data_IF_110435543860
#
_entry.id   IF_110435543860
#
_cell.length_a   1.000
_cell.length_b   1.000
_cell.length_c   1.000
_cell.angle_alpha   90.00
_cell.angle_beta   90.00
_cell.angle_gamma   90.00
#
_symmetry.space_group_name_H-M   'P 1'
#
loop_
_entity.id
_entity.type
_entity.pdbx_description
1 polymer ?
#
# COMPACT_ATOMS: atom_id res chain seq x y z
N UNK A 1 -10.70 -10.98 16.48
CA UNK A 1 -9.71 -10.12 16.72
C UNK A 1 -10.30 -9.36 18.25
N UNK A 2 -10.33 -9.51 19.45
CA UNK A 2 -11.31 -9.01 20.60
C UNK A 2 -10.11 -7.37 20.99
N UNK A 3 -10.92 -6.81 21.01
CA UNK A 3 -10.64 -5.18 21.50
C UNK A 3 -9.83 -5.17 22.96
N UNK A 4 -8.64 -5.79 22.32
CA UNK A 4 -7.72 -5.25 23.66
C UNK A 4 -6.38 -5.80 22.77
N UNK A 5 -5.87 -4.94 22.29
CA UNK A 5 -4.35 -4.73 21.27
C UNK A 5 -4.34 -6.30 20.44
N UNK A 6 -4.94 -6.48 20.01
CA UNK A 6 -5.00 -8.05 19.27
C UNK A 6 -4.39 -7.70 18.03
N UNK A 7 -3.04 -8.37 17.45
CA UNK A 7 -2.53 -8.11 16.47
C UNK A 7 -2.34 -9.65 15.35
N UNK A 8 -2.45 -9.22 14.30
CA UNK A 8 -2.54 -9.74 13.13
C UNK A 8 -1.43 -9.67 12.23
N UNK A 9 -0.40 -10.15 11.92
CA UNK A 9 0.33 -10.47 10.80
C UNK A 9 0.27 -11.34 9.85
N UNK A 10 0.27 -10.65 8.16
CA UNK A 10 -0.07 -11.74 7.25
C UNK A 10 1.03 -11.52 6.53
N UNK A 11 2.04 -12.33 5.96
CA UNK A 11 2.93 -12.04 4.74
C UNK A 11 2.08 -12.76 3.36
N UNK A 12 2.00 -11.49 2.43
CA UNK A 12 1.10 -12.18 1.56
C UNK A 12 2.50 -12.42 -0.15
N UNK A 13 2.93 -13.91 -0.27
CA UNK A 13 4.02 -14.11 -1.32
C UNK A 13 3.51 -14.33 -2.42
N UNK A 14 4.27 -13.55 -3.64
CA UNK A 14 3.78 -13.66 -4.79
C UNK A 14 3.05 -12.75 -5.87
N UNK A 15 3.31 -12.31 -6.68
CA UNK A 15 2.79 -11.64 -7.83
C UNK A 15 1.71 -11.86 -8.87
N UNK A 16 0.97 -11.01 -9.76
CA UNK A 16 0.74 -11.46 -11.01
C UNK A 16 1.58 -11.55 -12.14
N UNK A 17 1.43 -13.02 -12.50
CA UNK A 17 2.79 -13.49 -13.44
C UNK A 17 3.39 -14.35 -13.40
N UNK A 18 4.38 -15.22 -13.94
CA UNK A 18 5.33 -15.70 -13.65
C UNK A 18 6.59 -15.64 -14.75
N UNK A 19 6.75 -14.77 -15.65
CA UNK A 19 7.56 -14.83 -16.55
C UNK A 19 9.02 -14.55 -16.11
N UNK A 20 10.09 -15.78 -16.60
CA UNK A 20 11.68 -15.28 -16.20
C UNK A 20 12.21 -14.48 -16.56
N UNK A 21 13.33 -13.65 -15.58
CA UNK A 21 13.69 -12.40 -16.09
C UNK A 21 12.95 -11.17 -15.20
N UNK A 22 11.26 -11.40 -14.95
CA UNK A 22 10.70 -10.50 -14.06
C UNK A 22 10.55 -10.45 -13.21
N UNK A 23 11.69 -10.04 -12.23
CA UNK A 23 12.18 -10.55 -10.48
C UNK A 23 10.73 -9.65 -9.49
N UNK A 24 10.12 -8.55 -10.61
CA UNK A 24 9.16 -7.71 -9.44
C UNK A 24 7.55 -8.97 -9.54
N UNK A 25 7.73 -9.83 -9.82
CA UNK A 25 6.44 -10.59 -10.17
C UNK A 25 6.74 -11.76 -8.65
N UNK A 26 8.03 -11.83 -8.20
CA UNK A 26 8.44 -12.55 -6.83
C UNK A 26 7.96 -11.62 -5.85
N UNK A 27 6.84 -11.03 -5.78
CA UNK A 27 6.27 -10.18 -5.26
C UNK A 27 6.02 -10.22 -3.76
N UNK A 28 5.83 -9.15 -2.71
CA UNK A 28 5.93 -9.37 -1.20
C UNK A 28 5.12 -8.30 -0.86
N UNK A 29 4.04 -8.57 -0.08
CA UNK A 29 3.21 -7.71 0.41
C UNK A 29 3.04 -8.48 2.10
N UNK A 30 3.10 -7.13 3.27
CA UNK A 30 2.60 -7.33 4.24
C UNK A 30 2.06 -6.72 4.95
N UNK A 31 0.78 -7.62 5.48
CA UNK A 31 -0.96 -6.89 5.78
C UNK A 31 -0.77 -7.03 7.47
N UNK A 32 -0.73 -6.07 8.21
CA UNK A 32 -0.59 -5.53 9.51
C UNK A 32 -2.49 -5.37 10.19
N UNK A 33 -3.06 -6.35 10.69
CA UNK A 33 -4.08 -5.65 11.51
C UNK A 33 -4.08 -5.37 13.11
N UNK A 34 -4.92 -4.48 13.20
CA UNK A 34 -4.42 -4.12 15.15
C UNK A 34 -6.24 -4.03 15.83
N UNK A 35 -6.67 -4.48 16.45
CA UNK A 35 -7.68 -4.27 17.29
C UNK A 35 -7.39 -2.84 18.22
N UNK A 36 -8.79 -2.26 18.01
CA UNK A 36 -8.91 -0.95 18.92
C UNK A 36 -8.99 -1.24 20.51
N UNK A 37 -9.05 -0.18 21.35
CA UNK A 37 -9.35 -0.52 22.55
C UNK A 37 -10.91 0.01 22.92
N UNK A 38 -11.44 -0.59 22.07
CA UNK A 38 -13.38 -0.47 22.01
C UNK A 38 -13.61 0.69 22.29
N UNK A 39 -12.71 2.09 21.96
CA UNK A 39 -13.50 3.27 21.73
C UNK A 39 -12.73 4.29 20.69
N UNK A 40 -12.98 4.29 19.51
CA UNK A 40 -13.99 3.82 18.50
C UNK A 40 -13.82 1.81 18.70
N UNK A 41 -14.39 1.10 18.63
CA UNK A 41 -14.61 -0.17 18.73
C UNK A 41 -13.89 -0.71 16.80
N UNK A 42 -13.54 -1.51 16.77
CA UNK A 42 -12.93 -1.88 15.65
C UNK A 42 -11.10 -2.86 15.63
N UNK A 43 -11.18 -2.34 14.31
CA UNK A 43 -9.89 -2.39 13.84
C UNK A 43 -9.05 -1.61 12.98
N UNK A 44 -7.99 -1.20 12.75
CA UNK A 44 -7.01 -0.66 11.63
C UNK A 44 -6.07 -1.79 11.58
N UNK A 45 -5.92 -1.35 10.07
CA UNK A 45 -5.19 -2.11 9.47
C UNK A 45 -4.02 -1.27 8.46
N UNK A 46 -2.79 -1.71 8.11
CA UNK A 46 -1.78 -1.22 7.51
C UNK A 46 -1.19 -2.05 6.12
N UNK A 47 -1.35 -1.87 4.99
CA UNK A 47 -0.84 -3.11 3.97
C UNK A 47 0.56 -2.55 3.49
N UNK A 48 1.86 -3.12 3.85
CA UNK A 48 3.12 -2.52 2.84
C UNK A 48 3.11 -3.08 1.36
N UNK A 49 3.13 -2.25 0.70
CA UNK A 49 3.28 -2.94 -1.14
C UNK A 49 4.79 -2.83 -0.82
N UNK A 50 5.62 -3.80 -1.23
CA UNK A 50 7.11 -3.42 -2.23
C UNK A 50 6.86 -4.01 -3.76
N UNK A 51 6.35 -4.09 -4.49
CA UNK A 51 6.20 -4.54 -6.29
C UNK A 51 5.20 -4.14 -6.43
N UNK A 52 5.11 -3.69 -7.73
CA UNK A 52 4.12 -3.47 -8.41
C UNK A 52 3.06 -3.85 -9.20
N UNK A 53 3.50 -5.53 -8.54
CA UNK A 53 2.35 -6.64 -8.90
C UNK A 53 2.12 -7.42 -8.02
N UNK A 54 2.38 -7.22 -6.84
CA UNK A 54 2.18 -8.03 -5.42
C UNK A 54 0.51 -7.41 -5.15
N UNK A 55 0.12 -7.56 -4.11
CA UNK A 55 -0.93 -7.07 -3.37
C UNK A 55 -1.09 -5.67 -3.47
N UNK A 56 -2.00 -4.94 -3.75
CA UNK A 56 -2.03 -3.39 -4.07
C UNK A 56 -2.88 -3.11 -3.23
N UNK A 57 -3.91 -4.04 -2.77
CA UNK A 57 -5.06 -3.07 -1.51
C UNK A 57 -5.25 -4.25 -0.49
N UNK A 58 -5.92 -3.20 0.12
CA UNK A 58 -7.24 -4.35 1.41
C UNK A 58 -8.22 -3.48 1.85
N UNK A 59 -8.94 -4.18 2.35
CA UNK A 59 -10.48 -3.61 2.79
C UNK A 59 -10.93 -4.66 4.01
N UNK A 60 -11.62 -4.47 5.00
CA UNK A 60 -12.65 -5.24 5.66
C UNK A 60 -14.02 -4.88 5.74
N UNK A 61 -15.02 -6.45 6.41
CA UNK A 61 -16.26 -6.13 7.20
C UNK A 61 -15.90 -6.86 8.32
N UNK A 62 -16.73 -6.05 9.53
CA UNK A 62 -17.22 -6.55 10.74
C UNK A 62 -18.07 -7.05 10.37
N UNK A 63 -18.10 -8.86 10.29
CA UNK A 63 -18.96 -9.85 10.30
C UNK A 63 -20.23 -10.11 11.31
N UNK A 64 -19.56 -9.89 12.50
CA UNK A 64 -20.02 -9.78 14.12
C UNK A 64 -19.27 -9.41 14.95
N UNK A 65 -19.52 -8.48 16.30
CA UNK A 65 -19.05 -8.59 17.50
C UNK A 65 -17.34 -8.20 16.70
N UNK A 66 -16.27 -9.11 17.28
CA UNK A 66 -14.51 -8.82 16.89
C UNK A 66 -14.49 -9.39 15.89
N UNK A 67 -15.19 -10.47 14.97
CA UNK A 67 -14.94 -10.90 13.87
C UNK A 67 -15.08 -10.05 12.40
N UNK A 68 -13.64 -10.34 11.69
CA UNK A 68 -13.93 -9.85 10.64
C UNK A 68 -13.39 -10.28 9.43
N UNK A 69 -14.03 -10.15 7.91
CA UNK A 69 -13.62 -10.86 7.22
C UNK A 69 -12.57 -10.22 6.15
N UNK A 70 -11.68 -9.93 5.65
CA UNK A 70 -10.43 -9.59 5.24
C UNK A 70 -10.38 -10.05 3.73
N UNK A 71 -10.34 -8.99 3.08
CA UNK A 71 -9.89 -9.13 1.32
C UNK A 71 -8.85 -8.60 1.35
N UNK A 72 -8.24 -9.09 0.29
CA UNK A 72 -7.11 -8.23 -0.26
C UNK A 72 -7.15 -8.10 -1.86
N UNK A 73 -6.42 -7.59 -2.77
CA UNK A 73 -6.58 -7.18 -4.16
C UNK A 73 -5.21 -7.72 -4.92
N UNK A 74 -5.45 -8.36 -5.54
CA UNK A 74 -4.53 -8.98 -6.45
C UNK A 74 -4.41 -8.37 -7.82
N UNK A 75 -3.10 -8.53 -8.85
CA UNK A 75 -3.56 -8.22 -10.13
C UNK A 75 -4.43 -9.40 -11.07
N UNK A 76 -4.45 -9.32 -12.02
CA UNK A 76 -4.99 -10.52 -13.14
C UNK A 76 -3.81 -11.14 -13.31
N UNK A 77 -3.84 -12.84 -13.30
CA UNK A 77 -3.17 -13.70 -13.81
C UNK A 77 -2.02 -14.20 -12.47
N UNK A 78 -2.38 -13.41 -11.50
CA UNK A 78 -2.11 -14.02 -9.99
C UNK A 78 -2.57 -15.47 -9.81
N UNK A 79 -1.46 -16.92 -10.13
CA UNK A 79 -1.90 -17.80 -11.10
C UNK A 79 -1.39 -19.04 -9.17
N UNK A 80 -0.81 -18.20 -8.06
CA UNK A 80 -0.82 -19.30 -6.95
C UNK A 80 -0.05 -18.03 -6.11
N UNK A 81 -0.28 -18.09 -5.07
CA UNK A 81 0.19 -17.23 -3.90
C UNK A 81 0.79 -18.17 -2.66
N UNK A 82 1.65 -17.43 -1.75
CA UNK A 82 1.47 -18.28 -0.21
C UNK A 82 1.69 -17.33 0.79
N UNK A 83 1.06 -17.69 1.70
CA UNK A 83 0.36 -17.04 2.53
C UNK A 83 0.93 -17.49 4.29
N UNK A 84 1.66 -16.18 4.59
CA UNK A 84 2.21 -16.21 6.00
C UNK A 84 1.18 -15.62 7.14
N UNK A 85 1.42 -16.24 8.38
CA UNK A 85 0.65 -15.45 9.07
C UNK A 85 1.04 -15.86 10.46
N UNK A 86 0.64 -14.77 11.16
CA UNK A 86 1.16 -14.80 13.21
C UNK A 86 0.27 -13.80 13.34
N UNK A 87 -0.13 -14.21 15.06
CA UNK A 87 -1.13 -13.48 15.53
C UNK A 87 -0.93 -13.46 16.90
N UNK A 88 -1.02 -12.69 18.00
CA UNK A 88 -1.02 -12.46 19.41
C UNK A 88 -2.05 -13.44 20.03
N UNK A 89 -1.29 -14.06 21.28
CA UNK A 89 -2.37 -14.79 21.71
C UNK A 89 -4.12 -14.69 22.12
N UNK A 90 -4.71 -13.73 21.79
CA UNK A 90 -5.83 -13.53 22.00
C UNK A 90 -6.43 -13.19 21.01
N UNK A 91 -6.16 -13.55 19.73
CA UNK A 91 -6.58 -13.68 18.53
C UNK A 91 -6.52 -14.72 17.55
N UNK A 92 -7.49 -14.96 16.41
CA UNK A 92 -7.03 -15.92 15.69
C UNK A 92 -7.54 -15.79 14.75
N UNK A 93 -6.61 -16.46 13.77
CA UNK A 93 -7.26 -16.78 11.87
C UNK A 93 -6.96 -17.86 10.99
N UNK A 94 -8.38 -17.59 10.39
CA UNK A 94 -8.59 -18.51 8.90
C UNK A 94 -8.38 -18.20 7.99
N UNK A 95 -7.57 -18.97 7.32
CA UNK A 95 -6.78 -18.66 6.05
C UNK A 95 -8.23 -19.35 5.06
N UNK A 96 -8.65 -18.88 4.57
CA UNK A 96 -9.29 -19.43 2.90
C UNK A 96 -8.50 -19.63 1.73
N UNK A 97 -7.78 -20.67 1.63
CA UNK A 97 -6.72 -21.30 0.69
C UNK A 97 -7.30 -21.42 -0.94
N UNK A 98 -8.76 -21.31 -0.90
CA UNK A 98 -9.47 -21.68 -2.41
C UNK A 98 -10.73 -20.38 -2.65
N UNK A 99 -10.29 -18.82 -2.42
CA UNK A 99 -11.43 -18.12 -1.91
C UNK A 99 -11.83 -18.05 -3.90
N UNK A 100 -13.07 -17.51 -3.70
CA UNK A 100 -13.98 -17.13 -4.71
C UNK A 100 -13.13 -15.66 -4.84
N UNK A 101 -12.94 -15.17 -6.55
CA UNK A 101 -12.50 -14.41 -6.83
C UNK A 101 -13.69 -13.52 -6.97
N UNK A 102 -14.19 -12.09 -6.82
CA UNK A 102 -15.61 -11.56 -6.90
C UNK A 102 -14.69 -10.20 -7.65
N UNK A 103 -15.08 -9.60 -8.34
CA UNK A 103 -14.70 -8.40 -9.47
C UNK A 103 -15.39 -7.04 -8.28
N UNK A 104 -16.57 -7.70 -7.62
CA UNK A 104 -17.39 -6.88 -6.83
C UNK A 104 -16.73 -6.42 -5.54
N UNK A 105 -16.52 -5.10 -4.95
CA UNK A 105 -16.02 -5.49 -3.40
C UNK A 105 -17.25 -5.72 -2.72
N UNK A 106 -16.91 -6.16 -1.78
CA UNK A 106 -18.50 -6.71 -0.64
C UNK A 106 -18.95 -4.89 -0.23
N UNK A 107 -20.39 -5.08 -0.25
CA UNK A 107 -20.92 -3.91 0.45
C UNK A 107 -20.82 -3.72 2.07
N UNK A 108 -20.35 -2.56 2.43
CA UNK A 108 -19.89 -2.23 3.95
C UNK A 108 -18.95 -2.34 4.16
N UNK A 109 -17.34 -2.32 3.48
CA UNK A 109 -16.44 -2.48 3.50
C UNK A 109 -16.19 -1.21 4.07
N UNK A 110 -14.92 -1.21 5.30
CA UNK A 110 -13.88 -0.13 5.50
C UNK A 110 -12.70 -0.55 4.81
N UNK A 111 -12.11 0.62 3.93
CA UNK A 111 -10.64 0.42 3.48
C UNK A 111 -9.58 0.38 4.14
N UNK A 112 -8.73 0.10 3.76
CA UNK A 112 -7.76 -0.33 4.67
C UNK A 112 -6.56 1.02 4.15
N UNK A 113 -5.59 1.49 5.00
CA UNK A 113 -4.25 2.11 4.28
C UNK A 113 -3.20 1.59 3.96
N UNK A 114 -2.96 1.83 2.52
CA UNK A 114 -1.88 1.46 1.85
C UNK A 114 -0.59 1.68 2.10
N UNK A 115 0.66 1.55 2.41
CA UNK A 115 1.95 2.41 2.19
C UNK A 115 2.82 1.77 0.99
N UNK A 116 3.17 2.81 0.36
CA UNK A 116 4.01 2.41 -0.82
C UNK A 116 5.04 2.32 -0.19
N UNK A 117 5.86 1.22 -0.65
CA UNK A 117 7.61 1.49 -0.04
C UNK A 117 8.38 1.78 -1.76
N UNK A 118 8.91 2.71 -1.47
CA UNK A 118 9.63 3.32 -2.81
C UNK A 118 11.11 2.44 -2.90
N UNK A 119 11.49 1.90 -4.40
CA UNK A 119 12.65 1.38 -4.05
C UNK A 119 13.07 1.33 -6.05
N UNK A 120 14.39 1.10 -6.32
CA UNK A 120 14.29 0.91 -7.84
C UNK A 120 13.47 0.49 -8.59
N UNK A 121 12.69 -0.22 -8.25
CA UNK A 121 11.48 -0.77 -8.83
C UNK A 121 10.14 0.21 -9.03
N UNK A 122 10.12 0.33 -7.78
CA UNK A 122 9.00 1.71 -7.33
C UNK A 122 9.28 2.33 -6.88
N UNK A 123 9.56 3.90 -7.87
CA UNK A 123 10.09 5.05 -7.52
C UNK A 123 9.30 6.33 -7.23
N UNK A 124 9.43 7.12 -6.31
CA UNK A 124 8.33 8.04 -6.43
C UNK A 124 8.61 9.05 -7.75
N UNK A 125 7.13 9.49 -7.84
CA UNK A 125 6.96 10.55 -9.06
C UNK A 125 7.58 12.02 -8.21
N UNK A 126 7.31 12.85 -8.93
CA UNK A 126 7.71 14.33 -8.44
C UNK A 126 6.98 14.69 -7.47
N UNK A 127 5.26 14.00 -7.66
CA UNK A 127 4.62 14.78 -7.08
C UNK A 127 4.51 14.24 -5.52
N UNK A 128 5.22 12.82 -5.31
CA UNK A 128 5.00 12.09 -3.83
C UNK A 128 5.99 12.71 -3.00
N UNK A 129 6.96 13.58 -3.77
CA UNK A 129 7.66 14.19 -2.85
C UNK A 129 7.72 15.51 -3.00
N UNK A 130 6.72 16.38 -3.59
CA UNK A 130 6.87 17.80 -3.42
C UNK A 130 7.93 18.43 -4.27
N UNK A 131 8.25 17.66 -5.39
CA UNK A 131 9.54 18.12 -6.70
C UNK A 131 8.46 18.95 -7.41
N UNK A 132 9.41 19.74 -8.08
CA UNK A 132 8.71 20.56 -9.69
C UNK A 132 9.08 18.81 -10.71
N UNK A 133 8.23 18.95 -11.89
CA UNK A 133 8.24 18.02 -12.70
C UNK A 133 9.24 18.10 -13.60
N UNK A 134 10.05 17.24 -14.20
CA UNK A 134 10.74 17.90 -15.24
C UNK A 134 10.42 18.07 -16.60
N UNK A 135 8.60 17.83 -16.52
CA UNK A 135 7.41 18.42 -18.03
C UNK A 135 7.39 20.06 -17.53
N UNK A 136 7.95 20.13 -16.28
CA UNK A 136 8.11 21.86 -15.94
C UNK A 136 6.56 21.80 -14.60
N UNK A 137 6.48 23.34 -14.34
CA UNK A 137 5.27 23.60 -13.37
C UNK A 137 5.58 24.95 -12.89
N UNK A 138 4.48 25.32 -11.60
CA UNK A 138 4.87 26.49 -11.05
C UNK A 138 5.29 26.23 -9.91
N UNK A 139 6.40 27.81 -9.86
CA UNK A 139 6.93 28.06 -8.40
C UNK A 139 6.09 29.10 -7.69
N UNK A 140 5.09 28.73 -6.74
CA UNK A 140 4.79 30.26 -5.92
C UNK A 140 5.44 30.43 -5.09
N UNK A 141 6.79 30.01 -4.80
CA UNK A 141 7.41 30.93 -3.64
C UNK A 141 8.54 31.50 -4.26
N UNK A 142 9.48 32.08 -3.02
CA UNK A 142 10.46 32.89 -4.08
C UNK A 142 11.35 32.11 -4.81
N UNK A 143 11.82 32.29 -6.09
CA UNK A 143 13.58 31.73 -6.59
C UNK A 143 14.66 32.71 -6.25
N UNK A 144 14.74 31.19 -5.45
CA UNK A 144 16.81 31.83 -5.50
C UNK A 144 17.53 31.07 -6.83
N UNK A 145 18.48 31.96 -7.62
CA UNK A 145 19.20 31.58 -8.66
C UNK A 145 20.72 31.70 -8.29
N UNK A 146 21.14 31.02 -7.77
CA UNK A 146 23.10 31.22 -7.48
C UNK A 146 23.35 31.37 -8.17
N UNK A 147 24.07 32.26 -8.99
CA UNK A 147 25.23 33.13 -9.38
C UNK A 147 26.46 33.20 -8.94
N UNK A 148 27.73 32.65 -9.51
CA UNK A 148 28.61 33.15 -9.04
C UNK A 148 29.24 34.21 -9.44
N UNK A 149 28.43 34.87 -10.40
CA UNK A 149 28.96 36.21 -11.38
C UNK A 149 27.61 36.05 -12.10
N UNK A 150 26.90 37.80 -12.01
CA UNK A 150 26.06 38.08 -12.21
C UNK A 150 26.32 39.28 -13.15
N UNK A 151 26.28 39.71 -14.56
CA UNK A 151 26.86 40.69 -15.67
C UNK A 151 25.58 41.21 -15.62
N UNK A 152 25.61 42.15 -14.10
CA UNK A 152 24.69 43.64 -14.08
C UNK A 152 23.15 44.17 -14.76
N UNK A 153 22.80 42.42 -14.41
CA UNK A 153 21.29 42.60 -15.72
C UNK A 153 21.06 40.84 -15.51
N UNK A 154 19.78 40.63 -14.89
CA UNK A 154 19.33 39.63 -14.31
C UNK A 154 18.04 39.92 -15.39
N UNK A 155 18.24 39.47 -16.55
CA UNK A 155 17.05 39.39 -17.75
C UNK A 155 16.32 37.61 -17.81
N UNK A 156 15.20 37.01 -16.49
CA UNK A 156 14.30 36.20 -17.14
C UNK A 156 13.79 36.51 -18.34
N UNK A 157 13.69 36.06 -19.16
CA UNK A 157 12.89 36.17 -20.91
C UNK A 157 12.04 34.83 -19.91
N UNK A 158 10.57 35.33 -20.17
CA UNK A 158 9.33 35.06 -20.19
C UNK A 158 8.95 34.30 -21.03
N UNK A 159 8.52 33.53 -21.54
CA UNK A 159 8.03 33.12 -22.82
C UNK A 159 6.20 32.75 -22.39
#
# INVERSE_FOLDING_TARGET
MPQASSVVYISLIGGAGYNVGSPHQAGISELVLRAGNGNPKGITGALWRRTSVGFTNFAWVNTSGDTYDVYVEIGNYATGVNIQWDYTSNASVTIHTSPTYTANKPTGLTDGTVYVIYSSHIKPTAADVGALSLSGGQLNGALGIGTSSALGGNSIVLG
#
